data_IF_010449984812
#
_entry.id   IF_010449984812
#
_cell.length_a   1.000
_cell.length_b   1.000
_cell.length_c   1.000
_cell.angle_alpha   90.00
_cell.angle_beta   90.00
_cell.angle_gamma   90.00
#
_symmetry.space_group_name_H-M   'P 1'
#
loop_
_entity.id
_entity.type
_entity.pdbx_description
1 polymer ?
#
# COMPACT_ATOMS: atom_id res chain seq x y z
N UNK A 1 -12.13 53.12 -17.82
CA UNK A 1 -12.78 52.52 -17.93
C UNK A 1 -13.42 51.25 -16.35
N UNK A 2 -14.13 51.30 -15.97
CA UNK A 2 -14.56 50.65 -14.50
C UNK A 2 -14.65 48.88 -14.78
N UNK A 3 -14.00 48.44 -14.58
CA UNK A 3 -14.37 46.85 -14.56
C UNK A 3 -15.47 46.68 -13.22
N UNK A 4 -16.60 46.46 -13.57
CA UNK A 4 -17.56 45.58 -12.51
C UNK A 4 -17.45 44.79 -12.10
N UNK A 5 -17.36 44.27 -10.48
CA UNK A 5 -17.02 42.85 -10.35
C UNK A 5 -18.02 42.37 -10.39
N UNK A 6 -18.52 41.57 -10.70
CA UNK A 6 -18.95 40.26 -11.29
C UNK A 6 -19.06 39.70 -9.73
N UNK A 7 -20.59 39.73 -8.41
CA UNK A 7 -20.66 39.09 -7.81
C UNK A 7 -20.81 37.62 -7.30
N UNK A 8 -19.81 36.60 -6.52
CA UNK A 8 -19.84 35.73 -6.64
C UNK A 8 -21.56 34.54 -6.14
N UNK A 9 -21.93 33.94 -7.15
CA UNK A 9 -23.48 33.53 -6.90
C UNK A 9 -23.52 32.20 -5.79
N UNK A 10 -24.40 32.69 -5.11
CA UNK A 10 -24.77 32.11 -3.49
C UNK A 10 -25.16 30.97 -4.44
N UNK A 11 -24.75 29.72 -3.44
CA UNK A 11 -25.19 28.11 -4.07
C UNK A 11 -26.85 28.23 -3.48
N UNK A 12 -27.21 29.10 -2.48
CA UNK A 12 -28.92 29.03 -2.40
C UNK A 12 -29.57 29.37 -3.06
N UNK A 13 -29.29 30.44 -4.26
CA UNK A 13 -30.03 31.02 -5.31
C UNK A 13 -30.19 30.45 -6.65
N UNK A 14 -28.82 29.22 -6.70
CA UNK A 14 -29.26 28.37 -7.81
C UNK A 14 -30.37 27.23 -7.67
N UNK A 15 -30.73 26.95 -6.39
CA UNK A 15 -31.59 25.93 -6.51
C UNK A 15 -32.65 26.07 -6.44
N UNK A 16 -33.58 27.26 -6.21
CA UNK A 16 -34.46 27.91 -5.67
C UNK A 16 -35.21 28.08 -7.49
N UNK A 17 -34.32 28.04 -8.45
CA UNK A 17 -34.81 28.71 -9.65
C UNK A 17 -35.16 27.40 -10.54
N UNK A 18 -34.95 25.71 -10.64
CA UNK A 18 -35.06 24.53 -11.62
C UNK A 18 -35.77 23.98 -10.86
N UNK A 19 -37.03 23.35 -10.19
CA UNK A 19 -37.53 21.73 -10.17
C UNK A 19 -36.44 20.47 -10.78
N UNK A 20 -35.44 20.46 -11.08
CA UNK A 20 -34.88 19.28 -11.54
C UNK A 20 -33.43 19.54 -11.14
N UNK A 21 -33.21 18.87 -10.05
CA UNK A 21 -31.79 18.81 -9.72
C UNK A 21 -30.88 17.39 -10.64
N UNK A 22 -30.60 18.17 -11.74
CA UNK A 22 -28.98 17.96 -12.30
C UNK A 22 -27.80 18.33 -11.86
N UNK A 23 -27.03 17.31 -11.72
CA UNK A 23 -26.12 17.48 -10.66
C UNK A 23 -24.60 17.61 -11.84
N UNK A 24 -24.54 18.96 -12.28
CA UNK A 24 -23.60 20.03 -12.93
C UNK A 24 -22.52 20.11 -12.27
N UNK A 25 -21.55 19.14 -13.49
CA UNK A 25 -20.02 19.10 -12.86
C UNK A 25 -19.26 20.29 -12.37
N UNK A 26 -18.59 20.43 -11.47
CA UNK A 26 -17.63 21.05 -10.93
C UNK A 26 -17.08 22.16 -12.04
N UNK A 27 -17.58 23.41 -12.16
CA UNK A 27 -17.29 24.57 -12.87
C UNK A 27 -16.55 25.26 -11.73
N UNK A 28 -14.91 26.06 -12.62
CA UNK A 28 -13.87 26.71 -11.94
C UNK A 28 -14.56 28.13 -11.26
N UNK A 29 -15.82 28.53 -11.73
CA UNK A 29 -16.46 29.54 -11.69
C UNK A 29 -17.17 29.22 -10.41
N UNK A 30 -17.13 28.10 -9.90
CA UNK A 30 -17.88 27.81 -8.47
C UNK A 30 -17.19 28.06 -7.53
N UNK A 31 -15.54 28.17 -7.24
CA UNK A 31 -14.37 28.15 -6.61
C UNK A 31 -15.16 29.98 -5.63
N UNK A 32 -14.61 30.03 -4.43
CA UNK A 32 -14.67 31.19 -3.67
C UNK A 32 -13.43 31.66 -3.81
N UNK A 33 -13.48 33.22 -4.62
CA UNK A 33 -12.75 33.92 -4.70
C UNK A 33 -12.50 34.57 -3.63
N UNK A 34 -11.64 34.35 -2.45
CA UNK A 34 -10.76 34.76 -1.43
C UNK A 34 -9.59 35.59 -2.07
N UNK A 35 -9.45 36.67 -1.68
CA UNK A 35 -8.26 37.49 -2.64
C UNK A 35 -7.36 36.70 -2.56
N UNK A 36 -6.14 37.05 -3.54
CA UNK A 36 -4.84 37.07 -3.50
C UNK A 36 -3.78 36.44 -2.64
N UNK A 37 -4.06 37.61 -0.83
CA UNK A 37 -3.32 37.73 -0.32
C UNK A 37 -3.77 36.50 0.93
N UNK A 38 -4.48 35.57 0.81
CA UNK A 38 -4.96 34.37 2.05
C UNK A 38 -4.57 33.23 1.34
N UNK A 39 -3.99 33.11 0.17
CA UNK A 39 -3.53 31.90 -0.97
C UNK A 39 -2.36 31.59 -0.79
N UNK A 40 -1.14 32.55 0.15
CA UNK A 40 -0.04 32.42 1.14
C UNK A 40 -0.14 31.89 2.01
N UNK A 41 -1.07 31.65 2.92
CA UNK A 41 -1.06 31.37 4.55
C UNK A 41 -2.35 29.98 4.38
N UNK A 42 -3.46 29.86 3.30
CA UNK A 42 -4.46 28.50 3.22
C UNK A 42 -3.14 27.40 2.23
N UNK A 43 -2.58 26.52 3.18
CA UNK A 43 -1.42 25.76 2.64
C UNK A 43 -2.12 24.91 1.41
N UNK A 44 -1.34 25.06 0.28
CA UNK A 44 -1.78 24.28 -0.79
C UNK A 44 -1.99 22.60 0.04
N UNK A 45 -3.15 22.49 -0.21
CA UNK A 45 -3.51 20.88 -0.15
C UNK A 45 -1.93 20.02 -0.49
N UNK A 46 -1.83 19.35 0.60
CA UNK A 46 -0.81 18.60 0.58
C UNK A 46 -0.74 17.85 -0.60
N UNK A 47 -0.02 17.70 -1.58
CA UNK A 47 -0.29 16.54 -2.54
C UNK A 47 -0.38 15.10 -1.91
N UNK A 48 -1.40 14.48 -2.85
CA UNK A 48 -1.57 13.19 -2.23
C UNK A 48 -0.84 12.32 -2.67
N UNK A 49 0.17 11.96 -1.67
CA UNK A 49 1.25 10.38 -1.71
C UNK A 49 0.50 9.50 -1.32
N UNK A 50 0.95 8.29 -1.97
CA UNK A 50 0.72 7.03 -1.94
C UNK A 50 1.38 5.64 -1.87
N UNK A 51 1.51 4.75 -1.14
CA UNK A 51 2.66 3.69 -0.96
C UNK A 51 1.65 2.62 -1.36
N UNK A 52 2.29 1.32 -2.09
CA UNK A 52 1.83 0.33 -2.27
C UNK A 52 3.23 -0.62 -2.52
N UNK A 53 2.58 -1.04 -1.47
CA UNK A 53 3.53 -2.95 -0.95
C UNK A 53 3.13 -4.34 -1.64
N UNK A 54 4.34 -4.68 -2.39
CA UNK A 54 4.49 -5.54 -2.98
C UNK A 54 5.12 -6.84 -2.90
N UNK A 55 4.59 -8.05 -2.78
CA UNK A 55 5.74 -9.16 -2.08
C UNK A 55 4.99 -10.68 -2.87
N UNK A 56 6.09 -10.82 -3.77
CA UNK A 56 6.02 -12.67 -3.87
C UNK A 56 6.84 -13.37 -3.10
N UNK A 57 6.70 -14.38 -2.75
CA UNK A 57 6.65 -15.37 -1.83
C UNK A 57 7.59 -16.67 -2.00
N UNK A 58 7.95 -16.55 -3.52
CA UNK A 58 8.78 -18.41 -4.06
C UNK A 58 10.14 -17.42 -4.44
N UNK A 59 11.08 -16.16 -3.50
CA UNK A 59 11.90 -15.72 -3.97
C UNK A 59 11.79 -14.77 -5.31
N UNK A 60 13.08 -14.55 -5.78
CA UNK A 60 13.19 -14.04 -7.39
C UNK A 60 14.62 -14.67 -7.86
N UNK A 61 14.68 -15.21 -8.68
CA UNK A 61 16.63 -15.28 -9.25
C UNK A 61 17.26 -14.40 -8.99
N UNK A 62 18.21 -14.43 -8.35
CA UNK A 62 19.00 -13.26 -7.75
C UNK A 62 19.78 -13.25 -9.06
N UNK A 63 20.51 -14.05 -9.92
CA UNK A 63 21.37 -13.96 -11.27
C UNK A 63 21.31 -13.37 -12.60
N UNK A 64 19.50 -13.00 -12.13
CA UNK A 64 18.80 -12.32 -13.44
C UNK A 64 17.83 -11.15 -12.92
N UNK A 65 18.43 -10.66 -11.44
CA UNK A 65 17.46 -9.64 -11.39
C UNK A 65 18.71 -8.77 -10.71
N UNK A 66 19.97 -9.19 -9.87
CA UNK A 66 20.88 -8.18 -9.72
C UNK A 66 21.96 -7.77 -10.82
N UNK A 67 22.12 -6.08 -11.04
CA UNK A 67 22.77 -5.89 -11.83
C UNK A 67 24.15 -6.23 -11.14
N UNK A 68 25.33 -6.32 -12.03
CA UNK A 68 26.95 -6.52 -11.49
C UNK A 68 27.04 -4.95 -10.87
N UNK A 69 26.95 -4.13 -11.19
CA UNK A 69 28.14 -2.84 -10.30
C UNK A 69 26.83 -1.70 -10.08
N UNK A 70 27.20 -1.35 -8.73
CA UNK A 70 26.85 -0.48 -8.10
C UNK A 70 26.21 0.79 -8.77
N UNK A 71 25.40 2.06 -8.54
CA UNK A 71 25.49 3.52 -9.18
C UNK A 71 24.50 3.48 -9.73
N UNK A 72 24.73 4.61 -10.53
CA UNK A 72 23.83 5.34 -12.09
C UNK A 72 24.81 4.24 -12.83
N UNK A 73 24.01 4.16 -13.90
CA UNK A 73 24.39 4.06 -15.42
C UNK A 73 24.80 2.14 -15.46
N UNK A 74 24.36 1.79 -14.04
CA UNK A 74 24.24 -0.14 -14.17
C UNK A 74 23.59 -0.59 -15.50
N UNK A 75 24.42 -1.81 -16.13
CA UNK A 75 23.65 -2.60 -16.94
C UNK A 75 22.51 -3.51 -16.61
N UNK A 76 21.19 -3.16 -17.03
CA UNK A 76 19.68 -3.95 -16.48
C UNK A 76 20.15 -4.90 -16.67
N UNK A 77 20.55 -6.31 -16.37
CA UNK A 77 20.17 -7.57 -16.27
C UNK A 77 18.36 -7.86 -16.69
N UNK A 78 17.98 -9.18 -17.22
CA UNK A 78 17.24 -9.56 -17.91
C UNK A 78 15.68 -9.23 -16.95
N UNK A 79 15.46 -9.50 -15.92
CA UNK A 79 14.10 -8.62 -15.19
C UNK A 79 14.49 -7.46 -15.36
N UNK A 80 15.08 -6.83 -14.92
CA UNK A 80 14.89 -5.25 -15.24
C UNK A 80 15.52 -4.51 -16.08
N UNK A 81 16.05 -5.69 -17.47
CA UNK A 81 15.49 -5.10 -18.84
C UNK A 81 13.89 -4.75 -19.24
N UNK A 82 12.96 -5.72 -18.61
CA UNK A 82 11.47 -5.32 -18.75
C UNK A 82 11.03 -3.92 -18.02
N UNK A 83 11.32 -3.73 -17.43
CA UNK A 83 11.42 -2.28 -16.83
C UNK A 83 12.21 -1.29 -17.37
N UNK A 84 12.88 -1.56 -18.36
CA UNK A 84 13.70 0.19 -18.97
C UNK A 84 13.09 1.19 -19.51
N UNK A 85 11.83 0.87 -19.55
CA UNK A 85 11.17 2.78 -19.57
C UNK A 85 11.13 2.92 -18.56
N UNK A 86 11.44 2.33 -17.30
CA UNK A 86 11.39 3.07 -16.29
C UNK A 86 12.35 3.60 -15.48
N UNK A 87 13.83 3.26 -16.26
CA UNK A 87 15.39 3.13 -15.61
C UNK A 87 15.30 4.19 -14.57
N UNK A 88 14.80 5.21 -15.03
CA UNK A 88 15.27 6.78 -14.01
C UNK A 88 14.14 6.86 -13.23
N UNK A 89 13.02 6.14 -13.36
CA UNK A 89 12.41 5.90 -11.82
C UNK A 89 11.72 5.09 -10.89
N UNK A 90 13.07 4.05 -10.99
CA UNK A 90 12.95 2.71 -9.91
C UNK A 90 14.89 2.93 -9.31
N UNK A 91 14.48 2.35 -8.03
CA UNK A 91 16.19 2.13 -7.42
C UNK A 91 15.77 0.32 -6.81
N UNK A 92 17.35 -0.01 -7.28
CA UNK A 92 17.31 -1.26 -6.66
C UNK A 92 18.21 -1.39 -5.79
N UNK A 93 18.12 -2.34 -4.70
CA UNK A 93 18.58 -2.60 -4.06
C UNK A 93 19.50 -4.17 -3.65
N UNK A 94 20.36 -4.49 -3.31
CA UNK A 94 21.37 -5.76 -2.96
C UNK A 94 21.93 -5.68 -1.93
N UNK A 95 22.44 -6.65 -1.40
CA UNK A 95 22.76 -6.92 -0.01
C UNK A 95 22.07 -6.49 1.38
N UNK A 96 20.25 -6.19 1.17
CA UNK A 96 19.67 -5.92 2.25
C UNK A 96 18.99 -6.96 2.47
N UNK A 97 18.66 -7.24 4.05
CA UNK A 97 17.58 -8.26 4.96
C UNK A 97 16.99 -7.32 5.67
N UNK A 98 16.40 -8.02 6.89
CA UNK A 98 15.90 -7.69 7.72
C UNK A 98 16.49 -8.89 9.20
N UNK A 99 16.92 -7.71 9.91
CA UNK A 99 17.75 -8.20 11.16
C UNK A 99 16.96 -9.66 11.69
N UNK A 100 17.04 -10.33 12.04
CA UNK A 100 16.46 -11.55 12.54
C UNK A 100 15.31 -12.28 11.89
N UNK A 101 14.91 -12.02 10.73
CA UNK A 101 14.05 -12.45 10.19
C UNK A 101 14.60 -13.99 9.57
N UNK A 102 14.31 -14.75 9.45
CA UNK A 102 15.23 -16.18 9.31
C UNK A 102 13.77 -17.33 9.20
N UNK A 103 13.91 -18.44 8.81
CA UNK A 103 13.22 -19.73 8.57
C UNK A 103 12.41 -19.60 7.12
N UNK A 104 12.99 -19.39 5.96
CA UNK A 104 12.67 -19.45 4.82
C UNK A 104 11.40 -19.29 4.77
N UNK A 105 10.14 -19.95 4.39
CA UNK A 105 8.87 -19.13 4.14
C UNK A 105 8.03 -18.61 5.32
N UNK A 106 8.77 -19.08 6.69
CA UNK A 106 8.28 -18.48 7.43
C UNK A 106 8.38 -16.93 7.41
N UNK A 107 9.58 -16.61 6.77
CA UNK A 107 9.63 -15.26 6.84
C UNK A 107 8.45 -14.59 5.75
N UNK A 108 7.69 -14.99 4.75
CA UNK A 108 6.33 -14.06 4.27
C UNK A 108 6.03 -13.30 4.87
N UNK A 109 5.37 -13.26 6.19
CA UNK A 109 4.42 -12.54 7.38
C UNK A 109 5.55 -11.04 7.59
N UNK A 110 6.69 -11.20 7.40
CA UNK A 110 7.79 -10.46 8.09
C UNK A 110 8.26 -9.44 6.67
N UNK A 111 7.69 -9.27 6.07
CA UNK A 111 8.78 -8.77 4.88
C UNK A 111 8.26 -7.12 5.07
N UNK A 112 7.38 -6.77 5.43
CA UNK A 112 7.10 -5.38 5.61
C UNK A 112 6.15 -4.85 7.19
N UNK A 113 6.68 -5.92 8.06
CA UNK A 113 7.03 -5.88 9.48
C UNK A 113 8.05 -5.61 10.18
N UNK A 114 9.10 -6.49 9.21
CA UNK A 114 10.22 -6.36 10.07
C UNK A 114 11.06 -7.42 11.45
N UNK A 115 9.39 -8.03 12.07
CA UNK A 115 9.59 -8.52 12.97
C UNK A 115 10.40 -10.12 13.03
N UNK A 116 11.82 -10.06 13.92
CA UNK A 116 12.47 -10.75 14.04
C UNK A 116 11.94 -12.10 14.60
N UNK A 117 12.89 -13.54 13.95
CA UNK A 117 12.46 -14.44 14.46
C UNK A 117 10.60 -15.45 14.08
N UNK A 118 10.35 -15.22 13.27
CA UNK A 118 8.95 -16.10 12.81
C UNK A 118 9.24 -17.40 12.59
N UNK A 119 10.13 -17.93 12.76
CA UNK A 119 10.12 -19.30 12.94
C UNK A 119 10.00 -19.89 14.48
N UNK A 120 9.93 -18.98 15.33
CA UNK A 120 10.12 -19.66 16.82
C UNK A 120 8.79 -19.92 17.17
N UNK A 121 8.55 -20.46 18.11
CA UNK A 121 7.27 -21.16 18.67
C UNK A 121 6.94 -20.03 19.68
N UNK A 122 5.83 -19.15 19.64
CA UNK A 122 4.92 -18.38 20.49
C UNK A 122 5.43 -16.52 19.49
N UNK A 123 5.94 -16.79 18.52
CA UNK A 123 5.81 -16.04 17.25
C UNK A 123 4.64 -15.19 17.51
N UNK A 124 4.80 -13.61 17.76
CA UNK A 124 4.38 -12.49 17.59
C UNK A 124 4.43 -11.55 16.65
N UNK A 125 3.44 -11.08 15.33
CA UNK A 125 3.87 -10.50 14.94
C UNK A 125 4.29 -8.34 15.24
N UNK A 126 4.77 -7.65 14.55
CA UNK A 126 4.33 -6.08 15.08
C UNK A 126 3.56 -5.33 13.92
N UNK A 127 3.47 -4.36 14.08
CA UNK A 127 2.94 -3.21 12.99
C UNK A 127 3.73 -3.40 12.02
N UNK A 128 2.48 -3.93 10.43
CA UNK A 128 3.66 -3.44 9.07
C UNK A 128 3.22 -2.08 8.52
N UNK A 129 4.49 -1.78 7.99
CA UNK A 129 4.22 -0.68 7.39
C UNK A 129 3.48 -0.03 6.85
N UNK A 130 2.27 -0.62 5.78
CA UNK A 130 1.10 0.11 5.13
C UNK A 130 -0.12 0.30 6.27
N UNK A 131 -0.27 -0.13 7.65
CA UNK A 131 -0.75 -0.01 8.51
C UNK A 131 -0.24 1.31 9.45
N UNK A 132 0.81 1.51 9.55
CA UNK A 132 1.62 2.88 10.25
C UNK A 132 1.40 3.97 9.10
N UNK A 133 1.25 3.90 7.92
CA UNK A 133 0.96 5.03 7.00
C UNK A 133 -0.83 4.76 6.49
N UNK A 134 -1.64 3.94 7.03
CA UNK A 134 -2.57 4.44 7.03
C UNK A 134 -3.12 4.56 8.32
N UNK A 135 -2.91 4.43 9.52
CA UNK A 135 -3.25 5.48 10.68
C UNK A 135 -3.01 7.00 10.16
N UNK A 136 -1.99 7.44 9.40
CA UNK A 136 -1.86 8.87 8.94
C UNK A 136 -2.49 9.40 8.17
N UNK A 137 -2.56 8.68 7.10
CA UNK A 137 -2.90 9.13 6.00
C UNK A 137 -4.00 8.43 5.19
N UNK A 138 -4.54 7.37 5.92
CA UNK A 138 -5.44 6.53 5.58
C UNK A 138 -7.29 7.28 5.97
N UNK A 139 -7.24 8.03 6.77
CA UNK A 139 -8.29 8.86 6.93
C UNK A 139 -9.07 9.93 6.13
N UNK A 140 -7.97 10.02 5.16
CA UNK A 140 -8.51 10.96 4.00
C UNK A 140 -9.04 10.47 2.97
N UNK A 141 -8.88 8.64 2.75
CA UNK A 141 -9.99 8.46 2.19
C UNK A 141 -10.90 7.03 2.24
N UNK A 142 -11.65 6.77 1.50
CA UNK A 142 -12.56 5.96 1.90
C UNK A 142 -12.54 4.29 2.11
N UNK A 143 -11.52 4.07 2.09
CA UNK A 143 -10.46 2.87 2.60
C UNK A 143 -9.43 2.93 2.85
N UNK A 144 -9.21 3.28 4.83
CA UNK A 144 -7.66 3.95 4.59
C UNK A 144 -6.42 3.12 4.11
N UNK A 145 -6.74 1.16 3.96
CA UNK A 145 -6.12 0.80 3.19
C UNK A 145 -6.82 -0.24 2.50
N UNK A 146 -6.22 -0.56 1.57
CA UNK A 146 -6.11 -2.19 0.67
C UNK A 146 -5.42 -3.37 0.78
N UNK A 147 -6.07 -4.53 1.80
CA UNK A 147 -5.07 -5.57 1.92
C UNK A 147 -5.34 -5.93 1.11
N UNK A 148 -4.51 -6.98 0.36
CA UNK A 148 -4.75 -7.74 -0.78
C UNK A 148 -3.81 -8.95 -0.77
N UNK A 149 -4.36 -10.04 -1.03
CA UNK A 149 -3.58 -11.13 -1.42
C UNK A 149 -4.03 -12.17 -2.64
N UNK A 150 -3.05 -13.20 -3.35
CA UNK A 150 -3.54 -13.28 -4.14
C UNK A 150 -3.97 -15.22 -4.25
N UNK A 151 -4.08 -15.65 -2.72
CA UNK A 151 -4.16 -16.52 -2.17
C UNK A 151 -5.78 -16.61 -1.43
N UNK A 152 -6.43 -18.00 -1.04
CA UNK A 152 -8.04 -18.10 -0.05
C UNK A 152 -7.67 -18.69 1.37
N UNK A 153 -5.85 -18.84 1.63
CA UNK A 153 -5.52 -19.73 2.44
C UNK A 153 -5.27 -18.47 3.92
N UNK A 154 -5.58 -17.39 4.17
CA UNK A 154 -5.39 -16.48 4.97
C UNK A 154 -4.28 -15.47 4.76
N UNK A 155 -3.38 -15.59 4.03
CA UNK A 155 -2.45 -15.20 4.57
C UNK A 155 -1.87 -13.75 3.74
N UNK A 156 -1.50 -12.81 4.72
CA UNK A 156 -1.74 -11.32 4.19
C UNK A 156 -0.37 -10.58 4.70
N UNK A 157 0.01 -9.60 4.43
CA UNK A 157 1.29 -8.68 4.58
C UNK A 157 1.07 -7.69 5.58
N UNK A 158 0.14 -7.70 6.13
CA UNK A 158 -0.80 -6.56 6.72
C UNK A 158 -1.11 -6.93 8.05
N UNK A 159 -0.35 -6.51 9.14
CA UNK A 159 -0.30 -6.52 10.98
C UNK A 159 -0.78 -5.63 11.85
N UNK A 160 -1.98 -5.54 12.60
CA UNK A 160 -1.99 -4.49 13.52
C UNK A 160 -0.78 -4.43 14.53
N UNK A 161 -0.78 -3.35 15.10
CA UNK A 161 -0.46 -3.03 16.71
C UNK A 161 -0.06 -4.21 17.27
N UNK A 162 -1.11 -4.92 17.61
CA UNK A 162 -1.15 -5.81 18.52
C UNK A 162 -0.68 -7.29 17.78
N UNK A 163 0.41 -7.28 16.86
CA UNK A 163 0.44 -8.35 15.47
C UNK A 163 -0.88 -9.50 15.39
N UNK A 164 -1.77 -8.65 14.62
CA UNK A 164 -2.70 -9.82 14.42
C UNK A 164 -2.65 -9.40 13.13
N UNK A 165 -3.30 -10.38 12.12
CA UNK A 165 -2.93 -10.32 10.86
C UNK A 165 -4.50 -9.82 10.65
N UNK A 166 -4.83 -8.73 9.64
CA UNK A 166 -5.30 -8.19 8.99
C UNK A 166 -6.00 -9.47 7.52
N UNK A 167 -7.23 -9.34 7.78
CA UNK A 167 -7.85 -10.33 5.98
C UNK A 167 -7.76 -9.47 5.16
N UNK A 168 -7.08 -10.32 4.08
CA UNK A 168 -6.82 -9.85 2.76
C UNK A 168 -7.77 -9.94 2.04
N UNK A 169 -8.06 -9.12 1.27
CA UNK A 169 -9.07 -9.53 0.15
C UNK A 169 -8.51 -10.31 -1.07
N UNK A 170 -8.62 -11.20 -1.59
CA UNK A 170 -8.51 -12.06 -2.74
C UNK A 170 -9.22 -11.90 -4.10
N UNK A 171 -10.40 -12.02 -4.14
CA UNK A 171 -11.19 -11.64 -5.17
C UNK A 171 -11.23 -10.47 -5.77
N UNK A 172 -10.82 -10.60 -7.12
CA UNK A 172 -10.48 -9.21 -8.29
C UNK A 172 -12.36 -8.86 -8.02
N UNK A 173 -13.31 -9.97 -8.41
CA UNK A 173 -14.76 -9.29 -8.52
C UNK A 173 -15.15 -8.55 -7.33
N UNK A 174 -14.90 -9.41 -5.94
CA UNK A 174 -15.47 -9.05 -4.19
C UNK A 174 -14.84 -7.22 -4.45
N UNK A 175 -13.51 -6.80 -4.98
CA UNK A 175 -12.86 -5.48 -4.28
C UNK A 175 -13.56 -4.76 -5.23
N UNK A 176 -13.29 -4.89 -6.66
CA UNK A 176 -14.08 -4.18 -7.66
C UNK A 176 -15.88 -3.83 -7.04
N UNK A 177 -16.81 -4.83 -6.92
CA UNK A 177 -17.43 -4.50 -5.87
C UNK A 177 -17.75 -3.15 -4.74
N UNK A 178 -16.50 -3.90 -3.68
CA UNK A 178 -16.23 -3.06 -2.87
C UNK A 178 -15.36 -1.29 -3.03
N UNK A 179 -15.08 -1.38 -4.15
CA UNK A 179 -14.63 0.18 -4.40
C UNK A 179 -15.64 0.95 -5.70
N UNK A 180 -16.32 0.13 -6.28
CA UNK A 180 -16.63 0.86 -7.52
C UNK A 180 -18.73 0.76 -7.40
N UNK A 181 -19.22 -0.38 -7.22
CA UNK A 181 -20.13 -0.57 -7.16
C UNK A 181 -21.13 0.22 -6.10
N UNK A 182 -22.12 0.82 -6.35
CA UNK A 182 -23.16 1.47 -5.23
C UNK A 182 -23.86 0.33 -4.83
N UNK A 183 -24.27 0.07 -3.36
CA UNK A 183 -25.04 -0.24 -3.06
C UNK A 183 -26.42 0.25 -2.99
N UNK A 184 -27.42 -0.84 -2.99
CA UNK A 184 -28.93 -0.08 -3.07
C UNK A 184 -29.12 0.59 -1.77
N UNK A 185 -30.01 1.71 -1.78
CA UNK A 185 -30.50 2.84 -0.69
C UNK A 185 -30.82 1.89 0.46
N UNK A 186 -31.55 0.95 0.61
CA UNK A 186 -31.36 0.08 1.77
C UNK A 186 -30.29 -0.80 2.71
N UNK A 187 -29.09 -1.25 1.63
CA UNK A 187 -28.27 -1.72 1.89
C UNK A 187 -27.53 -0.59 2.46
N UNK A 188 -26.64 0.34 2.00
CA UNK A 188 -26.27 1.71 2.32
C UNK A 188 -26.98 1.86 3.89
N UNK A 189 -28.16 2.16 4.44
CA UNK A 189 -28.98 2.26 5.33
C UNK A 189 -28.43 0.95 6.45
N UNK A 190 -28.71 -0.05 5.80
CA UNK A 190 -28.68 -0.86 7.03
C UNK A 190 -26.90 -0.82 7.24
N UNK A 191 -25.67 -0.60 5.95
CA UNK A 191 -24.55 -0.78 6.31
C UNK A 191 -24.22 0.90 7.56
N UNK A 192 -24.65 1.49 7.07
CA UNK A 192 -24.47 2.65 8.27
C UNK A 192 -25.09 2.68 9.80
N UNK A 193 -26.32 1.76 9.83
CA UNK A 193 -26.76 1.66 10.74
C UNK A 193 -25.58 0.21 11.78
N UNK A 194 -24.92 -0.84 11.04
CA UNK A 194 -24.38 -1.74 11.26
C UNK A 194 -23.27 -0.81 12.33
N UNK A 195 -22.89 0.25 11.37
CA UNK A 195 -21.32 1.08 11.83
C UNK A 195 -22.05 1.50 13.42
N UNK A 196 -22.81 2.64 12.96
CA UNK A 196 -23.37 3.31 14.35
C UNK A 196 -23.74 2.48 15.55
N UNK A 197 -24.30 1.30 15.26
CA UNK A 197 -24.04 0.25 16.40
C UNK A 197 -22.80 0.11 16.64
N UNK A 198 -21.79 -0.82 15.94
CA UNK A 198 -20.82 -0.67 16.52
C UNK A 198 -19.87 0.32 17.31
N UNK A 199 -20.44 1.24 16.77
CA UNK A 199 -19.63 2.73 17.83
C UNK A 199 -20.17 2.69 18.73
N UNK A 200 -21.73 2.22 19.07
CA UNK A 200 -22.15 2.47 20.32
C UNK A 200 -21.38 1.45 21.33
N UNK A 201 -21.58 0.08 20.83
CA UNK A 201 -20.85 -0.94 21.81
C UNK A 201 -19.66 -0.56 21.72
N UNK A 202 -18.68 -0.01 21.27
CA UNK A 202 -17.23 0.81 21.71
C UNK A 202 -16.93 1.86 22.82
N UNK A 203 -17.73 2.36 22.72
CA UNK A 203 -18.25 3.88 23.60
C UNK A 203 -18.88 3.35 25.21
N UNK A 204 -19.51 2.15 25.25
CA UNK A 204 -19.82 1.48 26.17
C UNK A 204 -18.91 0.71 26.52
N UNK A 205 -17.69 -0.10 25.85
CA UNK A 205 -16.95 -0.72 26.56
C UNK A 205 -15.80 0.16 27.27
N UNK A 206 -15.54 1.65 26.16
CA UNK A 206 -14.35 2.03 26.84
C UNK A 206 -15.13 3.22 28.17
N UNK A 207 -16.08 3.17 28.10
CA UNK A 207 -16.80 3.48 29.49
C UNK A 207 -16.65 2.15 30.86
N UNK A 208 -16.65 1.09 30.35
CA UNK A 208 -16.31 0.26 31.51
C UNK A 208 -14.88 -0.08 31.75
N UNK A 209 -13.89 0.06 30.65
CA UNK A 209 -12.78 0.28 30.86
C UNK A 209 -11.87 1.12 31.42
N UNK A 210 -12.60 2.55 31.18
CA UNK A 210 -12.05 3.86 32.51
C UNK A 210 -12.43 3.38 33.57
N UNK A 211 -13.31 2.66 34.19
CA UNK A 211 -14.15 2.18 35.86
C UNK A 211 -12.69 1.28 35.93
N UNK A 212 -12.34 0.30 35.25
CA UNK A 212 -11.35 -0.66 35.63
C UNK A 212 -10.48 -0.31 35.90
N UNK A 213 -9.74 0.91 35.12
CA UNK A 213 -8.92 1.45 34.97
C UNK A 213 -8.43 2.32 36.29
N UNK A 214 -8.95 2.37 36.97
CA UNK A 214 -9.17 3.44 38.74
C UNK A 214 -8.30 2.04 39.53
N UNK A 215 -8.24 0.83 39.69
CA UNK A 215 -8.10 -0.43 40.54
C UNK A 215 -7.24 -1.36 39.77
N UNK A 216 -6.28 -0.39 39.08
CA UNK A 216 -5.63 -1.12 38.34
C UNK A 216 -4.04 -0.61 38.75
N UNK A 217 -2.91 -1.63 39.12
CA UNK A 217 -1.24 -1.56 38.83
C UNK A 217 -1.12 -0.76 37.61
N UNK A 218 -0.16 -0.47 38.06
CA UNK A 218 0.79 0.40 36.95
C UNK A 218 1.00 0.07 35.89
N UNK A 219 1.38 -1.25 35.74
CA UNK A 219 2.06 -2.16 34.46
C UNK A 219 0.48 -2.50 33.65
N UNK A 220 -0.41 -3.13 34.62
CA UNK A 220 -1.99 -3.02 33.75
C UNK A 220 -2.85 -2.39 33.43
N UNK A 221 -2.47 -1.03 34.17
CA UNK A 221 -3.01 0.22 33.71
C UNK A 221 -2.15 0.59 32.23
N UNK A 222 -1.23 0.25 32.26
CA UNK A 222 -0.48 1.05 30.83
C UNK A 222 -1.03 -0.19 29.44
N UNK A 223 -0.88 -1.65 30.12
CA UNK A 223 -1.43 -2.90 28.86
C UNK A 223 -3.38 -2.00 28.45
N UNK A 224 -3.84 -1.84 29.48
CA UNK A 224 -5.52 -1.00 29.41
C UNK A 224 -5.51 -0.13 28.33
N UNK A 225 -4.46 0.76 28.99
CA UNK A 225 -4.64 2.75 28.19
C UNK A 225 -3.89 1.91 26.55
N UNK A 226 -3.64 0.89 26.30
CA UNK A 226 -3.00 0.57 25.00
C UNK A 226 -4.40 0.12 24.48
N UNK A 227 -4.34 -0.99 25.26
CA UNK A 227 -6.10 -1.44 24.26
C UNK A 227 -7.10 -0.57 24.17
N UNK A 228 -7.25 0.72 25.45
CA UNK A 228 -8.26 1.93 24.95
C UNK A 228 -7.87 2.37 24.07
N UNK A 229 -6.35 2.67 23.80
CA UNK A 229 -6.11 2.92 22.83
C UNK A 229 -6.62 2.77 21.24
N UNK A 230 -6.37 1.43 21.08
CA UNK A 230 -7.00 0.64 20.15
C UNK A 230 -8.09 0.83 19.58
N UNK A 231 -8.91 0.49 21.06
CA UNK A 231 -10.81 1.04 20.67
C UNK A 231 -11.24 2.33 19.94
N UNK A 232 -10.39 3.53 20.48
CA UNK A 232 -10.51 4.38 19.60
C UNK A 232 -9.95 5.09 18.82
N UNK A 233 -9.38 4.48 18.47
CA UNK A 233 -8.94 4.26 16.58
C UNK A 233 -9.67 3.22 15.75
N UNK A 234 -10.12 2.57 16.49
CA UNK A 234 -11.66 1.46 16.02
C UNK A 234 -12.72 2.35 15.51
N UNK A 235 -13.23 3.17 16.92
CA UNK A 235 -14.29 4.34 16.70
C UNK A 235 -14.12 4.82 16.01
N UNK A 236 -13.16 6.09 15.12
CA UNK A 236 -12.56 7.02 14.19
C UNK A 236 -12.83 6.45 13.38
N UNK A 237 -11.91 5.09 13.05
CA UNK A 237 -12.39 4.49 11.72
C UNK A 237 -14.09 4.07 11.36
N UNK A 238 -14.80 3.57 12.28
CA UNK A 238 -15.99 3.46 12.45
C UNK A 238 -16.83 4.80 11.79
N UNK A 239 -16.47 5.76 11.98
CA UNK A 239 -16.86 7.12 12.37
C UNK A 239 -16.75 7.67 10.67
N UNK A 240 -15.60 7.16 10.59
CA UNK A 240 -15.07 8.16 9.03
C UNK A 240 -15.87 6.92 7.77
N UNK A 241 -15.98 5.52 8.22
CA UNK A 241 -16.67 4.76 6.85
C UNK A 241 -18.20 4.97 7.24
N UNK A 242 -18.49 5.20 8.22
CA UNK A 242 -20.35 5.87 8.05
C UNK A 242 -20.40 7.67 7.08
N UNK A 243 -19.65 8.39 7.42
CA UNK A 243 -19.20 9.35 6.65
C UNK A 243 -18.95 9.07 4.99
N UNK A 244 -18.22 7.82 4.47
CA UNK A 244 -17.48 7.41 3.41
C UNK A 244 -19.28 6.51 2.71
N UNK A 245 -19.61 5.98 3.58
CA UNK A 245 -21.06 5.34 2.95
C UNK A 245 -22.11 6.07 2.45
N UNK A 246 -22.42 7.00 3.36
CA UNK A 246 -23.32 8.40 2.44
C UNK A 246 -22.90 8.93 1.10
N UNK A 247 -21.79 8.41 0.89
CA UNK A 247 -20.89 9.47 -0.45
C UNK A 247 -20.62 8.82 -1.38
N UNK A 248 -21.34 8.78 -2.50
CA UNK A 248 -21.31 8.05 -3.98
C UNK A 248 -19.91 7.92 -4.14
N UNK A 249 -20.43 5.91 -4.70
CA UNK A 249 -18.36 5.06 -5.09
C UNK A 249 -18.00 5.95 -6.62
N UNK A 250 -17.02 6.14 -6.43
CA UNK A 250 -16.80 6.52 -7.87
C UNK A 250 -17.08 5.77 -8.74
N UNK A 251 -17.25 6.29 -10.26
CA UNK A 251 -17.66 5.70 -11.58
C UNK A 251 -16.48 5.64 -12.43
N UNK A 252 -15.97 3.84 -12.91
CA UNK A 252 -15.05 3.77 -13.60
C UNK A 252 -15.39 3.23 -15.35
N UNK A 253 -15.06 3.77 -16.27
CA UNK A 253 -14.92 2.81 -17.25
C UNK A 253 -14.62 1.46 -17.47
N UNK A 254 -14.25 0.61 -16.55
CA UNK A 254 -14.01 -0.86 -16.16
C UNK A 254 -14.99 -1.81 -16.06
N UNK A 255 -15.26 -2.47 -16.84
CA UNK A 255 -16.19 -3.90 -16.29
C UNK A 255 -15.64 -4.42 -14.94
N UNK A 256 -16.90 -4.96 -14.37
CA UNK A 256 -16.31 -5.71 -13.25
C UNK A 256 -15.75 -7.28 -13.64
N UNK A 257 -14.56 -7.32 -13.32
CA UNK A 257 -13.51 -8.67 -13.69
C UNK A 257 -14.31 -10.08 -13.14
N UNK A 258 -14.00 -11.26 -13.97
CA UNK A 258 -14.09 -12.23 -13.11
C UNK A 258 -13.20 -12.88 -12.20
N UNK A 259 -13.46 -13.46 -11.47
CA UNK A 259 -12.59 -14.53 -10.37
C UNK A 259 -11.42 -15.81 -11.47
N UNK A 260 -10.54 -15.50 -11.38
CA UNK A 260 -9.76 -16.45 -12.30
C UNK A 260 -9.38 -17.61 -11.03
N UNK A 261 -9.59 -18.91 -11.54
CA UNK A 261 -9.89 -19.56 -10.30
C UNK A 261 -8.59 -20.43 -10.81
N UNK A 262 -8.20 -20.64 -11.67
CA UNK A 262 -6.53 -21.54 -12.20
C UNK A 262 -5.92 -20.88 -11.42
N UNK A 263 -4.78 -21.96 -10.54
CA UNK A 263 -3.73 -21.42 -9.82
C UNK A 263 -2.35 -20.86 -10.75
N UNK A 264 -2.56 -21.32 -11.88
CA UNK A 264 -1.34 -21.49 -12.76
C UNK A 264 -1.41 -20.10 -13.96
N UNK A 265 -2.41 -19.46 -13.32
CA UNK A 265 -2.88 -18.11 -13.76
C UNK A 265 -2.87 -16.92 -13.53
N UNK A 266 -1.87 -17.03 -11.97
CA UNK A 266 -1.56 -15.96 -11.05
C UNK A 266 -1.08 -14.63 -12.13
N UNK A 267 -0.13 -15.03 -12.68
CA UNK A 267 0.42 -13.85 -13.89
C UNK A 267 -1.00 -12.61 -14.21
N UNK A 268 -2.08 -13.52 -14.92
CA UNK A 268 -2.88 -12.78 -15.07
C UNK A 268 -3.82 -12.53 -14.11
N UNK A 269 -3.90 -13.41 -12.97
CA UNK A 269 -4.56 -12.50 -11.55
C UNK A 269 -3.98 -11.58 -11.23
N UNK A 270 -2.57 -11.64 -11.20
CA UNK A 270 -1.99 -10.67 -10.51
C UNK A 270 -1.87 -8.77 -11.90
N UNK A 271 -1.82 -8.91 -12.28
CA UNK A 271 -2.83 -7.96 -13.85
C UNK A 271 -4.27 -7.59 -13.47
N UNK A 272 -4.73 -8.51 -12.76
CA UNK A 272 -6.50 -7.85 -12.38
C UNK A 272 -6.25 -6.98 -11.13
N UNK A 273 -5.87 -7.40 -10.46
CA UNK A 273 -5.45 -6.71 -8.82
C UNK A 273 -4.83 -5.73 -9.39
N UNK A 274 -3.46 -5.44 -10.38
CA UNK A 274 -2.78 -4.08 -10.27
C UNK A 274 -3.71 -3.12 -10.89
N UNK A 275 -5.04 -3.68 -11.90
CA UNK A 275 -5.46 -2.75 -12.46
C UNK A 275 -6.63 -2.21 -11.52
N UNK A 276 -7.01 -3.23 -10.64
CA UNK A 276 -7.98 -2.56 -9.43
C UNK A 276 -7.11 -1.81 -8.68
N UNK A 277 -5.72 -1.87 -8.08
CA UNK A 277 -4.90 -1.19 -7.21
C UNK A 277 -4.75 0.10 -8.50
N UNK A 278 -4.40 0.14 -9.32
CA UNK A 278 -4.16 1.31 -10.25
C UNK A 278 -5.84 2.19 -9.82
N UNK A 279 -7.31 2.12 -10.55
CA UNK A 279 -7.98 2.47 -10.50
C UNK A 279 -8.56 2.85 -8.91
N UNK A 280 -8.02 2.33 -7.84
CA UNK A 280 -8.18 2.81 -6.79
C UNK A 280 -7.57 3.64 -6.59
N UNK A 281 -6.45 4.14 -6.85
CA UNK A 281 -5.22 4.93 -6.73
C UNK A 281 -5.83 6.70 -7.54
N UNK A 282 -6.08 6.17 -8.60
CA UNK A 282 -6.91 7.21 -9.91
C UNK A 282 -7.91 8.14 -9.33
N UNK A 283 -9.01 7.09 -8.61
CA UNK A 283 -9.81 7.88 -7.59
C UNK A 283 -9.85 8.51 -6.55
N UNK A 284 -8.32 8.04 -5.96
CA UNK A 284 -8.37 8.39 -4.47
C UNK A 284 -8.96 7.45 -3.36
N UNK A 285 -9.50 6.53 -4.12
CA UNK A 285 -10.28 5.39 -3.03
C UNK A 285 -9.78 4.81 -1.78
N UNK A 286 -8.37 5.07 -1.76
CA UNK A 286 -7.46 4.72 -1.08
C UNK A 286 -5.25 5.33 -1.61
N UNK A 287 -5.05 5.23 -0.24
CA UNK A 287 -3.24 6.17 -0.70
C UNK A 287 -2.15 5.03 -0.36
N UNK A 288 -3.17 3.71 0.58
CA UNK A 288 -2.16 2.76 0.82
C UNK A 288 -2.80 0.90 0.31
N UNK A 289 -1.75 0.41 -0.17
CA UNK A 289 -2.24 -0.55 -0.54
C UNK A 289 -1.12 -1.90 -0.07
N UNK A 290 -1.10 -3.02 0.07
CA UNK A 290 -0.44 -4.22 0.79
C UNK A 290 -0.70 -5.45 -0.52
N UNK A 291 -0.21 -6.12 -1.04
CA UNK A 291 -0.54 -6.87 -1.97
C UNK A 291 0.61 -8.46 -1.63
N UNK A 292 0.01 -9.62 -1.59
CA UNK A 292 0.53 -10.51 -1.76
C UNK A 292 0.60 -11.93 -3.18
N UNK A 293 1.60 -11.63 -3.44
CA UNK A 293 1.72 -12.27 -4.64
C UNK A 293 2.21 -13.76 -4.30
N UNK A 294 1.21 -14.48 -4.10
CA UNK A 294 1.02 -16.02 -3.45
C UNK A 294 1.53 -16.98 -5.02
N UNK A 295 2.95 -17.53 -5.25
CA UNK A 295 3.56 -18.67 -6.15
C UNK A 295 3.95 -19.72 -5.82
N UNK A 296 2.90 -19.91 -4.70
CA UNK A 296 3.25 -21.18 -3.89
C UNK A 296 3.00 -22.47 -5.09
N UNK A 297 2.02 -22.74 -6.21
CA UNK A 297 1.37 -23.41 -7.24
C UNK A 297 3.02 -24.05 -8.17
N UNK A 298 4.02 -22.54 -8.21
CA UNK A 298 5.37 -23.33 -8.68
C UNK A 298 6.33 -23.61 -7.66
N UNK A 299 6.20 -23.86 -6.47
CA UNK A 299 7.07 -23.92 -5.66
C UNK A 299 8.09 -25.16 -5.82
N UNK A 300 7.63 -26.20 -6.57
CA UNK A 300 8.66 -27.44 -7.05
C UNK A 300 10.06 -26.95 -7.92
N UNK A 301 9.03 -26.01 -8.69
CA UNK A 301 10.39 -25.41 -9.76
C UNK A 301 11.77 -24.15 -8.82
N UNK A 302 10.96 -23.65 -8.07
CA UNK A 302 12.26 -23.14 -7.17
C UNK A 302 13.00 -23.94 -6.65
N UNK A 303 13.43 -25.09 -6.21
CA UNK A 303 13.98 -25.84 -5.71
C UNK A 303 14.74 -26.20 -6.78
N UNK A 304 15.20 -25.78 -7.96
CA UNK A 304 15.87 -26.12 -9.35
C UNK A 304 17.22 -26.92 -9.56
N UNK A 305 17.83 -26.73 -8.20
CA UNK A 305 19.06 -27.46 -8.09
C UNK A 305 19.78 -27.14 -9.38
N UNK A 306 19.87 -26.07 -10.43
CA UNK A 306 20.23 -25.65 -11.09
C UNK A 306 20.00 -26.02 -12.22
N UNK A 307 19.24 -27.27 -12.46
CA UNK A 307 18.97 -28.04 -13.48
C UNK A 307 18.22 -26.86 -14.55
N UNK A 308 18.52 -26.47 -15.71
CA UNK A 308 18.93 -25.71 -16.81
C UNK A 308 16.62 -25.82 -17.19
N UNK A 309 16.41 -26.82 -17.07
CA UNK A 309 14.93 -26.76 -17.53
C UNK A 309 13.98 -25.93 -16.95
N UNK A 310 14.21 -26.32 -15.16
CA UNK A 310 13.95 -25.99 -14.08
C UNK A 310 13.98 -24.70 -14.37
N UNK A 311 14.79 -23.56 -14.26
CA UNK A 311 15.61 -22.55 -14.40
C UNK A 311 14.75 -21.64 -15.18
N UNK A 312 14.76 -22.20 -16.65
CA UNK A 312 13.95 -21.90 -17.98
C UNK A 312 12.70 -21.54 -17.48
N UNK A 313 11.89 -22.34 -17.09
CA UNK A 313 10.56 -22.65 -16.47
C UNK A 313 10.77 -21.85 -15.60
N UNK A 314 11.00 -21.62 -14.31
CA UNK A 314 11.15 -20.52 -13.35
C UNK A 314 11.16 -18.96 -13.79
N UNK A 315 12.26 -18.85 -14.93
CA UNK A 315 12.53 -17.98 -15.31
C UNK A 315 11.43 -17.04 -15.89
N UNK A 316 10.77 -18.28 -16.62
CA UNK A 316 9.64 -17.67 -17.96
C UNK A 316 8.53 -16.70 -16.19
N UNK A 317 8.01 -17.90 -15.78
CA UNK A 317 6.80 -17.50 -15.03
C UNK A 317 7.46 -15.70 -14.08
N UNK A 318 8.26 -15.60 -13.59
CA UNK A 318 9.36 -14.25 -13.21
C UNK A 318 9.07 -13.12 -14.18
N UNK A 319 9.91 -13.78 -15.33
CA UNK A 319 9.07 -12.68 -16.80
C UNK A 319 8.09 -12.04 -16.43
N UNK A 320 7.03 -13.41 -16.22
CA UNK A 320 5.69 -12.72 -16.56
C UNK A 320 5.23 -11.68 -15.67
N UNK A 321 5.76 -12.29 -14.31
CA UNK A 321 5.18 -10.75 -12.73
C UNK A 321 6.09 -9.69 -13.32
N UNK A 322 7.65 -9.96 -13.81
CA UNK A 322 7.86 -8.55 -14.21
C UNK A 322 7.45 -7.69 -15.05
N UNK A 323 6.54 -8.42 -16.26
CA UNK A 323 5.90 -7.58 -17.28
C UNK A 323 4.29 -7.49 -16.82
N UNK A 324 3.63 -7.77 -16.05
CA UNK A 324 2.81 -7.47 -14.97
C UNK A 324 3.18 -6.39 -14.45
N UNK A 325 4.37 -6.36 -13.42
CA UNK A 325 4.55 -5.06 -12.75
C UNK A 325 5.02 -3.86 -13.48
N UNK A 326 5.39 -3.86 -15.18
CA UNK A 326 6.03 -3.08 -16.00
C UNK A 326 4.57 -2.35 -16.41
N UNK A 327 3.71 -3.14 -16.65
CA UNK A 327 2.69 -2.63 -17.16
C UNK A 327 1.74 -1.76 -15.91
N UNK A 328 1.94 -2.01 -14.79
CA UNK A 328 1.08 -1.56 -13.73
C UNK A 328 1.99 -0.06 -13.56
N UNK A 329 3.35 -0.23 -13.75
CA UNK A 329 4.32 0.99 -13.40
C UNK A 329 3.72 2.27 -14.77
N UNK A 330 3.67 1.69 -15.87
CA UNK A 330 3.39 2.41 -16.98
C UNK A 330 2.14 2.88 -17.19
N UNK A 331 1.21 2.65 -16.23
CA UNK A 331 -0.03 2.69 -16.28
C UNK A 331 -0.17 3.67 -15.37
N UNK A 332 0.31 4.12 -13.75
CA UNK A 332 0.68 4.55 -13.32
C UNK A 332 1.09 6.11 -14.32
N UNK A 333 2.44 6.03 -14.54
CA UNK A 333 3.01 6.71 -15.24
C UNK A 333 2.23 7.77 -16.35
N UNK A 334 1.03 7.26 -16.79
CA UNK A 334 0.08 7.73 -17.61
C UNK A 334 -1.05 8.27 -17.41
N UNK A 335 -0.89 8.37 -16.08
CA UNK A 335 -2.22 9.12 -15.04
C UNK A 335 -1.39 9.91 -14.73
N UNK A 336 -2.00 11.07 -15.21
CA UNK A 336 -2.48 12.57 -14.49
C UNK A 336 -2.76 13.22 -13.66
N UNK A 337 -1.66 13.69 -12.78
CA UNK A 337 -2.43 14.36 -11.70
C UNK A 337 -2.03 15.59 -11.42
N UNK A 338 -2.35 16.44 -11.79
CA UNK A 338 -1.65 18.11 -11.87
C UNK A 338 -0.82 18.11 -12.98
N UNK A 339 -0.15 18.45 -12.58
CA UNK A 339 1.38 18.50 -13.10
C UNK A 339 2.14 17.30 -13.54
N UNK A 340 2.12 16.46 -12.12
CA UNK A 340 2.96 15.23 -12.06
C UNK A 340 2.13 14.03 -12.81
N UNK A 341 2.47 12.84 -12.62
CA UNK A 341 1.96 11.91 -13.09
C UNK A 341 1.74 10.74 -11.50
N UNK A 342 1.08 9.74 -11.49
CA UNK A 342 0.65 9.13 -10.46
C UNK A 342 1.86 8.15 -9.71
N UNK A 343 2.87 7.97 -10.98
CA UNK A 343 3.81 6.84 -10.35
C UNK A 343 4.87 7.95 -9.16
N UNK A 344 4.92 9.25 -9.95
CA UNK A 344 5.15 10.42 -9.00
C UNK A 344 5.36 10.68 -7.53
N UNK A 345 4.23 10.25 -7.19
CA UNK A 345 3.60 10.39 -6.28
C UNK A 345 2.77 9.23 -5.47
N UNK A 346 3.27 7.98 -6.11
CA UNK A 346 3.14 6.47 -5.52
C UNK A 346 4.53 6.12 -5.20
N UNK A 347 4.61 5.72 -3.88
CA UNK A 347 6.08 4.34 -3.86
C UNK A 347 5.51 2.75 -4.35
N UNK A 348 6.07 2.27 -5.14
CA UNK A 348 5.72 0.97 -5.21
C UNK A 348 6.74 0.43 -4.53
N UNK A 349 6.83 -0.20 -3.56
CA UNK A 349 8.06 -1.08 -3.61
C UNK A 349 7.64 -2.89 -3.80
N UNK A 350 8.50 -3.36 -4.62
CA UNK A 350 8.33 -4.61 -5.16
C UNK A 350 9.37 -5.29 -4.47
N UNK A 351 9.76 -6.45 -3.61
CA UNK A 351 10.07 -7.33 -3.54
C UNK A 351 9.79 -9.10 -3.04
N UNK A 352 10.65 -9.68 -2.57
CA UNK A 352 10.70 -10.65 -1.43
C UNK A 352 11.51 -11.39 -0.32
N UNK A 353 10.84 -11.81 0.56
CA UNK A 353 11.50 -12.05 1.21
C UNK A 353 12.53 -13.47 1.78
N UNK A 354 12.72 -13.85 0.38
CA UNK A 354 13.62 -14.42 0.29
C UNK A 354 14.77 -14.11 -1.12
N UNK A 355 15.87 -14.25 -0.53
CA UNK A 355 17.41 -13.97 -1.48
C UNK A 355 17.44 -15.31 -2.75
N UNK A 356 16.80 -16.27 -1.87
CA UNK A 356 16.95 -17.57 -3.06
C UNK A 356 15.90 -18.65 -2.42
N UNK A 357 15.37 -18.62 -3.06
CA UNK A 357 13.63 -20.12 -2.70
C UNK A 357 14.70 -21.16 -2.98
N UNK A 358 15.39 -21.59 -3.41
CA UNK A 358 16.24 -23.07 -4.04
C UNK A 358 16.95 -23.11 -2.40
N UNK A 359 17.61 -22.12 -2.10
CA UNK A 359 18.30 -22.40 -0.41
C UNK A 359 17.59 -22.03 1.12
N UNK A 360 16.22 -21.52 0.44
CA UNK A 360 15.32 -20.99 1.71
C UNK A 360 15.72 -19.89 2.52
N UNK A 361 17.08 -19.13 1.89
CA UNK A 361 18.08 -18.25 2.01
C UNK A 361 17.10 -16.66 2.28
N UNK A 362 17.00 -16.56 3.51
CA UNK A 362 16.68 -15.10 3.53
C UNK A 362 17.46 -13.59 4.11
N UNK A 363 18.36 -13.83 3.17
CA UNK A 363 19.67 -12.83 3.23
C UNK A 363 19.65 -12.39 1.63
N UNK A 364 19.98 -11.10 1.22
CA UNK A 364 20.51 -10.64 0.12
C UNK A 364 18.98 -10.24 -0.68
N UNK A 365 17.50 -9.84 0.00
CA UNK A 365 16.99 -10.04 -0.53
C UNK A 365 17.05 -9.15 -1.73
N UNK A 366 15.84 -9.70 -2.97
CA UNK A 366 15.69 -8.91 -4.05
C UNK A 366 14.93 -7.72 -3.92
N UNK A 367 14.59 -6.16 -3.88
CA UNK A 367 14.39 -5.67 -3.46
C UNK A 367 14.27 -4.54 -3.92
N UNK A 368 13.31 -3.67 -4.78
CA UNK A 368 12.96 -2.55 -6.21
C UNK A 368 11.81 -1.59 -5.29
N UNK A 369 12.44 -0.36 -5.50
CA UNK A 369 11.74 0.74 -5.15
C UNK A 369 11.67 1.55 -6.49
N UNK A 370 9.87 1.91 -7.08
CA UNK A 370 9.71 2.38 -7.83
C UNK A 370 8.94 3.86 -7.47
N UNK A 371 8.91 5.03 -8.47
CA UNK A 371 8.16 6.20 -8.26
C UNK A 371 8.50 7.22 -6.31
N UNK A 372 7.35 7.53 -5.82
CA UNK A 372 7.32 8.44 -4.67
C UNK A 372 8.19 9.50 -4.87
N UNK A 373 8.57 9.99 -6.22
CA UNK A 373 9.84 10.96 -6.02
C UNK A 373 11.21 11.11 -5.42
N UNK A 374 11.23 9.96 -5.25
CA UNK A 374 12.85 9.86 -4.64
C UNK A 374 13.75 9.94 -5.83
N UNK A 375 15.31 10.08 -5.56
CA UNK A 375 16.14 10.12 -6.66
C UNK A 375 16.47 9.14 -7.13
N UNK A 376 15.82 8.58 -8.40
CA UNK A 376 15.70 6.86 -8.85
C UNK A 376 17.19 6.72 -9.83
N UNK A 377 17.21 5.81 -10.57
CA UNK A 377 18.11 5.63 -11.48
C UNK A 377 19.29 4.86 -11.49
N UNK A 378 18.96 4.51 -9.95
CA UNK A 378 20.43 3.67 -9.03
C UNK A 378 20.23 2.43 -8.95
N UNK A 379 21.59 1.62 -8.57
CA UNK A 379 21.75 0.49 -7.95
C UNK A 379 22.66 0.71 -6.52
N UNK A 380 21.59 0.74 -5.61
CA UNK A 380 22.46 1.19 -4.51
C UNK A 380 22.25 -0.60 -3.58
N UNK A 381 24.24 -1.12 -3.58
CA UNK A 381 24.64 -2.13 -3.41
C UNK A 381 25.24 -1.94 -2.05
N UNK A 382 24.71 -2.76 -0.94
CA UNK A 382 25.21 -3.14 0.29
C UNK A 382 26.39 -4.31 0.42
N UNK A 383 26.78 -4.81 1.27
CA UNK A 383 27.88 -5.76 1.64
C UNK A 383 27.03 -7.26 1.55
N UNK A 384 26.89 -7.79 0.88
CA UNK A 384 26.29 -9.63 0.97
C UNK A 384 26.70 -10.11 2.05
N UNK A 385 27.85 -10.31 2.43
CA UNK A 385 28.59 -10.71 3.87
C UNK A 385 27.78 -10.17 4.99
N UNK A 386 27.31 -8.73 5.11
CA UNK A 386 26.78 -8.12 6.25
C UNK A 386 25.27 -7.15 5.63
N UNK A 387 24.48 -7.57 4.95
CA UNK A 387 23.83 -7.26 4.91
C UNK A 387 23.03 -6.05 6.06
N UNK A 388 22.90 -4.89 5.13
CA UNK A 388 21.90 -3.54 5.26
C UNK A 388 20.59 -3.76 5.70
N UNK A 389 20.11 -3.05 7.03
CA UNK A 389 18.94 -3.51 7.44
C UNK A 389 17.80 -2.80 6.24
N UNK A 390 17.20 -3.45 5.96
CA UNK A 390 16.15 -3.36 5.02
C UNK A 390 15.27 -2.25 5.32
N UNK A 391 14.97 -2.47 6.88
CA UNK A 391 13.96 -1.68 7.22
C UNK A 391 14.44 -0.29 7.46
N UNK A 392 15.37 0.58 7.20
CA UNK A 392 15.81 1.49 6.98
C UNK A 392 15.25 2.23 6.06
N UNK A 393 14.70 1.11 4.59
CA UNK A 393 13.81 1.83 3.31
C UNK A 393 12.67 2.16 3.82
N UNK A 394 11.75 1.38 4.87
CA UNK A 394 10.43 2.03 5.49
C UNK A 394 10.44 3.25 6.18
N UNK A 395 11.68 3.52 6.73
CA UNK A 395 11.77 4.67 7.78
C UNK A 395 11.52 5.73 6.43
N UNK A 396 12.94 5.53 5.31
CA UNK A 396 12.16 6.56 4.12
C UNK A 396 11.24 6.54 3.77
N UNK A 397 10.53 5.78 3.51
CA UNK A 397 9.17 5.08 2.81
C UNK A 397 8.51 6.14 3.40
N UNK A 398 8.26 5.75 5.03
CA UNK A 398 6.91 6.84 5.97
C UNK A 398 7.44 8.34 5.95
N UNK A 399 8.61 9.02 6.15
CA UNK A 399 9.08 10.23 5.97
C UNK A 399 8.48 10.63 4.91
N UNK A 400 8.60 9.88 3.71
CA UNK A 400 8.23 10.45 1.60
C UNK A 400 6.76 10.61 2.43
N UNK A 401 6.12 10.20 2.85
CA UNK A 401 4.54 10.51 3.18
C UNK A 401 4.18 11.03 3.97
N UNK A 402 4.90 12.16 4.77
CA UNK A 402 4.96 13.25 5.46
C UNK A 402 4.96 12.72 6.90
N UNK A 403 5.35 11.51 7.10
CA UNK A 403 5.26 11.07 8.45
C UNK A 403 6.59 11.33 9.27
N UNK A 404 6.52 11.90 10.12
CA UNK A 404 7.26 11.88 11.54
C UNK A 404 7.92 10.64 11.86
N UNK A 405 8.89 9.84 11.30
CA UNK A 405 9.40 8.21 11.69
C UNK A 405 10.77 8.34 11.91
N UNK A 406 11.29 8.54 12.94
CA UNK A 406 12.53 8.20 13.49
C UNK A 406 13.14 6.69 13.24
N UNK A 407 12.38 5.90 13.13
CA UNK A 407 11.99 4.29 13.39
C UNK A 407 11.65 3.50 12.61
N UNK A 408 11.72 2.50 12.91
CA UNK A 408 10.18 1.34 12.23
C UNK A 408 10.95 0.00 12.05
N UNK A 409 10.46 -1.15 13.01
CA UNK A 409 11.19 -2.39 13.45
C UNK A 409 12.66 -2.44 14.25
N UNK A 410 13.20 -2.60 13.69
CA UNK A 410 14.66 -2.71 14.30
C UNK A 410 15.62 -1.40 13.32
N UNK A 411 15.10 -0.49 12.37
CA UNK A 411 15.98 0.67 11.88
C UNK A 411 15.62 1.78 12.85
N UNK A 412 16.50 2.62 12.45
CA UNK A 412 16.72 3.67 13.65
C UNK A 412 17.22 5.02 13.09
N UNK A 413 17.89 5.03 11.43
CA UNK A 413 18.12 5.87 10.26
C UNK A 413 17.21 5.30 9.15
N UNK A 414 16.87 6.28 8.40
CA UNK A 414 17.16 6.10 6.46
C UNK A 414 17.54 5.49 5.59
N UNK A 415 17.13 5.22 4.84
CA UNK A 415 18.11 4.66 3.64
C UNK A 415 19.05 4.58 3.34
N UNK A 416 20.57 4.70 3.24
CA UNK A 416 21.32 5.15 2.91
C UNK A 416 21.75 5.33 1.13
N UNK A 417 22.23 6.49 0.84
CA UNK A 417 22.40 6.82 -0.47
C UNK A 417 20.50 6.97 -1.35
N UNK A 418 19.50 6.85 -0.86
CA UNK A 418 18.49 6.92 -1.45
C UNK A 418 18.01 8.34 -0.91
N UNK A 419 17.72 8.93 -1.83
CA UNK A 419 18.04 10.62 -1.68
C UNK A 419 16.36 11.29 -1.78
N UNK A 420 16.03 12.00 -1.67
CA UNK A 420 14.70 12.32 -1.85
C UNK A 420 14.90 13.26 -3.48
N UNK A 421 13.81 13.43 -4.48
CA UNK A 421 13.97 14.37 -5.56
C UNK A 421 13.57 15.43 -5.62
#
# INVERSE_FOLDING_TARGET
MTHAAIAPLDRRSVLRGAGIAVALPFLDAMRPVFGASARKAAGQGAVPRRMVCIQTNQGIMPQFFFPEKPGRGFALPPYLQILASHRERFTVFSGVSLPGVTGGHQAEKCFITGTPHPDQNGFRNDISLDQVAAEHVGNKTRHPSLVLAMTTEGKTLSYTRNGSPIPAESSPRRLFQKLFVQGKPGEVAEAVEALRMGRSMMDFLGGETARLSRSLSGEDKARLDQYLSSVRDLEKRMHSAEEWEQKPKPVVARGQPDDIQEAMRFVEKTDQMFDLVRLAIETDSTRVVSLFIDTTVIHNITHHGNRPEMVAELRSHEEGQFKALNRFLSALAQAREGEADLLDRTQVLYGTCMGSANSHSNVNLPVLLAGGGFRHGQHLAFSTANNHNLATLYVSMLQRLGIEAGSFASAKTTMRGLEMA
#
